data_IF_266037576355
#
_entry.id   IF_266037576355
#
_cell.length_a   1.000
_cell.length_b   1.000
_cell.length_c   1.000
_cell.angle_alpha   90.00
_cell.angle_beta   90.00
_cell.angle_gamma   90.00
#
_symmetry.space_group_name_H-M   'P 1'
#
loop_
_entity.id
_entity.type
_entity.pdbx_description
1 polymer ?
#
# COMPACT_ATOMS: atom_id res chain seq x y z
N UNK A 1 -9.98 -34.69 -4.41
CA UNK A 1 -11.47 -34.26 -4.18
C UNK A 1 -11.55 -33.62 -5.16
N UNK A 2 -12.38 -33.85 -6.47
CA UNK A 2 -12.62 -33.27 -7.86
C UNK A 2 -13.38 -32.59 -7.76
N UNK A 3 -13.27 -30.80 -8.45
CA UNK A 3 -13.76 -29.64 -8.05
C UNK A 3 -15.18 -29.93 -9.14
N UNK A 4 -16.19 -30.07 -9.35
CA UNK A 4 -17.21 -30.44 -10.17
C UNK A 4 -17.40 -28.78 -10.70
N UNK A 5 -17.38 -28.68 -11.87
CA UNK A 5 -17.71 -28.05 -12.81
C UNK A 5 -18.88 -27.22 -12.89
N UNK A 6 -19.37 -26.01 -12.32
CA UNK A 6 -20.40 -25.52 -12.00
C UNK A 6 -20.78 -24.81 -13.37
N UNK A 7 -21.67 -25.19 -14.47
CA UNK A 7 -21.59 -24.87 -15.33
C UNK A 7 -22.85 -23.56 -15.20
N UNK A 8 -22.65 -22.76 -16.35
CA UNK A 8 -23.00 -21.04 -16.34
C UNK A 8 -24.24 -21.47 -17.38
N UNK A 9 -25.08 -21.09 -16.50
CA UNK A 9 -27.13 -21.26 -17.06
C UNK A 9 -27.15 -19.66 -17.71
N UNK A 10 -26.95 -20.44 -19.14
CA UNK A 10 -27.79 -19.05 -19.91
C UNK A 10 -28.98 -19.09 -20.28
N UNK A 11 -29.41 -17.76 -19.55
CA UNK A 11 -31.20 -17.65 -19.92
C UNK A 11 -31.51 -17.49 -21.19
N UNK A 12 -32.19 -18.27 -21.62
CA UNK A 12 -33.33 -17.57 -22.73
C UNK A 12 -34.75 -17.13 -22.47
N UNK A 13 -34.25 -15.63 -22.65
CA UNK A 13 -36.02 -15.79 -22.74
C UNK A 13 -36.99 -16.12 -23.43
N UNK A 14 -38.23 -16.09 -23.16
CA UNK A 14 -39.44 -16.80 -24.63
C UNK A 14 -39.71 -15.85 -25.07
N UNK A 15 -39.35 -15.48 -26.25
CA UNK A 15 -40.34 -14.34 -26.60
C UNK A 15 -41.74 -15.17 -26.75
N UNK A 16 -42.41 -15.74 -26.61
CA UNK A 16 -44.07 -16.01 -26.71
C UNK A 16 -44.86 -16.26 -25.59
N UNK A 17 -44.67 -15.43 -24.50
CA UNK A 17 -45.39 -15.12 -23.42
C UNK A 17 -45.42 -13.28 -23.00
N UNK A 18 -45.62 -12.40 -23.74
CA UNK A 18 -45.93 -11.16 -22.82
C UNK A 18 -46.39 -10.64 -22.19
N UNK A 19 -47.27 -11.27 -21.87
CA UNK A 19 -48.92 -10.87 -20.52
C UNK A 19 -49.12 -12.11 -19.70
N UNK A 20 -47.91 -11.87 -18.73
CA UNK A 20 -48.06 -12.69 -17.46
C UNK A 20 -47.36 -11.66 -16.34
N UNK A 21 -48.52 -10.85 -15.80
CA UNK A 21 -48.73 -10.44 -14.84
C UNK A 21 -47.60 -10.49 -13.21
N UNK A 22 -47.39 -11.75 -13.25
CA UNK A 22 -46.19 -11.55 -12.44
C UNK A 22 -44.50 -12.13 -13.30
N UNK A 23 -43.74 -11.36 -13.14
CA UNK A 23 -42.74 -11.37 -13.21
C UNK A 23 -41.83 -12.36 -12.63
N UNK A 24 -41.43 -13.46 -13.52
CA UNK A 24 -41.07 -14.15 -12.34
C UNK A 24 -39.82 -13.68 -11.32
N UNK A 25 -40.07 -13.82 -9.92
CA UNK A 25 -39.03 -13.43 -9.00
C UNK A 25 -37.63 -14.67 -9.93
N UNK A 26 -36.75 -13.30 -10.55
CA UNK A 26 -35.20 -13.78 -10.68
C UNK A 26 -35.01 -14.17 -9.52
N UNK A 27 -35.06 -15.57 -9.38
CA UNK A 27 -34.05 -16.20 -8.72
C UNK A 27 -32.45 -15.89 -8.60
N UNK A 28 -31.80 -15.14 -8.44
CA UNK A 28 -30.23 -14.58 -8.12
C UNK A 28 -29.80 -15.72 -7.76
N UNK A 29 -28.88 -16.54 -8.70
CA UNK A 29 -28.13 -17.66 -8.47
C UNK A 29 -27.08 -17.34 -7.59
N UNK A 30 -26.20 -18.08 -6.54
CA UNK A 30 -25.52 -17.11 -5.57
C UNK A 30 -24.55 -17.74 -6.35
N UNK A 31 -23.69 -16.70 -6.87
CA UNK A 31 -22.21 -16.55 -7.65
C UNK A 31 -20.99 -16.91 -6.45
N UNK A 32 -20.30 -17.34 -6.60
CA UNK A 32 -19.13 -17.22 -6.31
C UNK A 32 -17.78 -17.26 -7.12
N UNK A 33 -17.06 -16.24 -6.81
CA UNK A 33 -16.11 -15.55 -7.24
C UNK A 33 -14.80 -15.28 -6.76
N UNK A 34 -14.05 -15.99 -7.87
CA UNK A 34 -12.69 -15.98 -6.79
C UNK A 34 -11.91 -14.56 -7.50
N UNK A 35 -11.58 -13.30 -6.74
CA UNK A 35 -10.94 -12.30 -6.71
C UNK A 35 -9.61 -12.40 -6.43
N UNK A 36 -8.33 -12.25 -7.59
CA UNK A 36 -7.28 -12.44 -7.52
C UNK A 36 -6.94 -13.81 -7.23
N UNK A 37 -5.49 -14.04 -7.19
CA UNK A 37 -4.71 -13.04 -6.88
C UNK A 37 -3.97 -12.19 -8.28
N UNK A 38 -4.41 -12.63 -9.11
CA UNK A 38 -3.95 -12.26 -10.33
C UNK A 38 -5.41 -11.25 -10.96
N UNK A 39 -5.11 -10.15 -10.42
CA UNK A 39 -6.62 -9.34 -10.40
C UNK A 39 -5.66 -7.95 -10.62
N UNK A 40 -6.58 -6.69 -10.75
CA UNK A 40 -5.52 -5.25 -11.18
C UNK A 40 -5.78 -4.82 -9.67
N UNK A 41 -7.16 -5.02 -9.29
CA UNK A 41 -7.47 -4.24 -7.98
C UNK A 41 -6.99 -5.38 -6.46
N UNK A 42 -6.13 -6.30 -7.11
CA UNK A 42 -5.75 -7.18 -5.96
C UNK A 42 -4.45 -7.45 -6.15
N UNK A 43 -3.55 -6.11 -6.49
CA UNK A 43 -1.79 -6.14 -7.00
C UNK A 43 -1.44 -7.14 -7.23
N UNK A 44 -2.20 -8.13 -7.12
CA UNK A 44 -0.66 -9.58 -7.59
C UNK A 44 -1.38 -10.74 -6.91
N UNK A 45 -1.28 -10.26 -5.67
CA UNK A 45 -0.85 -10.97 -4.52
C UNK A 45 -2.11 -11.36 -3.34
N UNK A 46 -2.93 -10.60 -3.46
CA UNK A 46 -4.32 -10.74 -2.33
C UNK A 46 -5.63 -11.43 -3.52
N UNK A 47 -5.88 -12.45 -2.59
CA UNK A 47 -7.36 -13.41 -2.91
C UNK A 47 -8.42 -13.24 -1.99
N UNK A 48 -9.66 -12.70 -3.11
CA UNK A 48 -10.72 -12.65 -1.94
C UNK A 48 -12.27 -13.56 -2.78
N UNK A 49 -12.57 -14.40 -1.95
CA UNK A 49 -13.33 -15.19 -2.67
C UNK A 49 -14.60 -14.37 -1.66
N UNK A 50 -15.50 -13.76 -3.10
CA UNK A 50 -16.82 -13.64 -2.77
C UNK A 50 -17.38 -14.21 -3.65
N UNK A 51 -19.04 -14.24 -2.55
CA UNK A 51 -19.94 -14.83 -2.68
C UNK A 51 -21.56 -13.75 -3.10
N UNK A 52 -21.94 -13.31 -4.25
CA UNK A 52 -22.57 -12.75 -4.78
C UNK A 52 -23.79 -12.87 -5.05
N UNK A 53 -25.31 -12.19 -4.63
CA UNK A 53 -26.28 -12.33 -5.30
C UNK A 53 -26.80 -11.69 -6.15
N UNK A 54 -26.62 -12.07 -7.22
CA UNK A 54 -26.75 -10.68 -8.47
C UNK A 54 -24.64 -10.27 -8.77
N UNK A 55 -25.64 -9.05 -8.64
CA UNK A 55 -24.38 -7.28 -8.22
C UNK A 55 -23.82 -7.44 -6.87
N UNK A 56 -24.88 -8.16 -5.96
CA UNK A 56 -24.90 -7.36 -4.96
C UNK A 56 -24.09 -8.61 -3.77
N UNK A 57 -22.43 -7.99 -3.37
CA UNK A 57 -21.85 -8.51 -2.18
C UNK A 57 -22.76 -8.99 -1.02
N UNK A 58 -22.73 -10.40 -0.78
CA UNK A 58 -22.87 -10.66 0.77
C UNK A 58 -22.02 -11.58 1.54
N UNK A 59 -20.99 -12.20 1.26
CA UNK A 59 -20.18 -12.42 1.98
C UNK A 59 -18.40 -12.30 0.81
N UNK A 60 -17.58 -11.58 1.78
CA UNK A 60 -16.17 -11.41 1.49
C UNK A 60 -15.42 -12.43 2.69
N UNK A 61 -14.61 -13.51 1.56
CA UNK A 61 -13.26 -13.89 2.41
C UNK A 61 -12.10 -13.62 1.83
N UNK A 62 -11.19 -13.00 2.61
CA UNK A 62 -9.73 -13.10 2.50
C UNK A 62 -9.00 -14.66 2.29
N UNK A 63 -7.89 -14.50 1.26
CA UNK A 63 -7.08 -16.01 1.59
C UNK A 63 -5.71 -15.77 1.81
N UNK A 64 -5.61 -15.73 2.92
CA UNK A 64 -3.77 -15.66 3.12
C UNK A 64 -3.09 -16.47 2.94
N UNK A 65 -1.92 -16.35 2.84
CA UNK A 65 -0.72 -17.17 2.11
C UNK A 65 0.08 -17.09 0.92
N UNK A 66 -0.38 -16.12 0.01
CA UNK A 66 0.15 -15.90 -1.09
C UNK A 66 1.00 -14.65 -0.81
N UNK A 67 1.61 -13.98 -0.07
CA UNK A 67 2.63 -13.10 0.15
C UNK A 67 3.43 -13.23 1.23
N UNK A 68 3.27 -14.53 1.74
CA UNK A 68 3.79 -15.61 2.69
C UNK A 68 5.89 -15.70 2.37
N UNK A 69 6.32 -15.71 3.16
CA UNK A 69 7.92 -15.39 2.32
C UNK A 69 8.59 -16.07 3.55
N UNK A 70 7.99 -16.49 4.97
CA UNK A 70 8.89 -17.55 6.14
C UNK A 70 9.74 -16.66 6.78
N UNK A 71 9.56 -15.14 6.97
CA UNK A 71 9.89 -13.90 7.28
C UNK A 71 10.78 -14.47 8.54
N UNK A 72 10.08 -14.67 9.78
CA UNK A 72 10.10 -15.22 10.68
C UNK A 72 11.02 -16.76 11.03
N UNK A 73 10.95 -17.23 9.89
CA UNK A 73 12.31 -19.01 9.96
C UNK A 73 13.34 -17.76 9.92
N UNK A 74 13.30 -17.45 8.44
CA UNK A 74 15.06 -16.60 8.30
C UNK A 74 15.51 -15.25 9.26
N UNK A 75 14.64 -15.27 10.32
CA UNK A 75 15.40 -14.24 11.29
C UNK A 75 15.72 -15.32 12.72
N UNK A 76 15.23 -16.63 12.46
CA UNK A 76 15.59 -17.62 13.47
C UNK A 76 17.12 -18.04 12.83
N UNK A 77 17.54 -18.30 11.90
CA UNK A 77 18.40 -18.28 10.77
C UNK A 77 19.99 -17.86 10.88
N UNK A 78 19.74 -16.33 11.25
CA UNK A 78 20.45 -15.43 11.58
C UNK A 78 21.31 -14.68 12.25
N UNK A 79 21.90 -13.65 12.26
CA UNK A 79 22.31 -12.57 13.35
C UNK A 79 21.26 -11.72 13.44
N UNK A 80 20.78 -10.97 14.39
CA UNK A 80 20.12 -9.42 14.55
C UNK A 80 21.03 -8.70 13.58
N UNK A 81 21.74 -8.41 12.76
CA UNK A 81 22.97 -7.79 12.17
C UNK A 81 22.12 -8.14 10.42
N UNK A 82 22.33 -9.27 10.09
CA UNK A 82 21.63 -10.14 9.12
C UNK A 82 20.56 -9.85 8.82
N UNK A 83 19.68 -9.87 9.99
CA UNK A 83 18.10 -9.58 9.18
C UNK A 83 17.74 -8.10 9.68
N UNK A 84 18.41 -6.97 9.64
CA UNK A 84 18.38 -5.58 9.20
C UNK A 84 17.69 -5.43 7.50
N UNK A 85 18.33 -6.23 6.64
CA UNK A 85 17.62 -5.97 5.54
C UNK A 85 16.41 -6.67 5.20
N UNK A 86 16.34 -7.92 5.93
CA UNK A 86 14.96 -8.24 5.60
C UNK A 86 13.88 -7.28 6.03
N UNK A 87 14.14 -6.77 7.13
CA UNK A 87 12.96 -5.80 7.64
C UNK A 87 12.91 -4.88 6.91
N UNK A 88 13.77 -4.19 5.51
CA UNK A 88 12.81 -3.34 4.46
C UNK A 88 11.99 -3.84 3.51
N UNK A 89 11.96 -5.44 3.64
CA UNK A 89 11.07 -5.65 3.04
C UNK A 89 9.90 -6.23 2.99
N UNK A 90 9.27 -6.41 4.51
CA UNK A 90 8.06 -6.42 4.92
C UNK A 90 7.35 -5.75 4.51
N UNK A 91 7.41 -4.34 4.83
CA UNK A 91 6.33 -2.91 3.88
C UNK A 91 7.65 -2.54 2.88
N UNK A 92 7.69 -2.56 2.23
CA UNK A 92 8.51 -2.09 1.17
C UNK A 92 8.22 -0.42 0.47
N UNK A 93 7.13 -0.08 0.70
CA UNK A 93 6.53 1.15 0.72
C UNK A 93 7.46 2.10 1.99
N UNK A 94 7.46 1.82 2.86
CA UNK A 94 7.74 2.31 4.12
C UNK A 94 8.94 1.49 4.99
N UNK A 95 10.04 1.31 4.10
CA UNK A 95 11.14 0.76 4.50
C UNK A 95 12.21 0.99 5.33
N UNK A 96 12.14 2.38 5.69
CA UNK A 96 12.92 2.98 6.67
C UNK A 96 12.34 3.07 8.15
N UNK A 97 10.95 2.43 8.51
CA UNK A 97 9.99 1.95 9.37
C UNK A 97 10.14 0.94 9.57
N UNK A 98 9.97 -0.19 9.01
CA UNK A 98 10.00 -1.13 9.77
C UNK A 98 11.86 -1.83 10.15
N UNK A 99 12.82 -0.93 9.59
CA UNK A 99 14.27 -1.03 10.14
C UNK A 99 14.17 0.21 10.83
N UNK A 100 13.72 0.49 11.49
CA UNK A 100 13.74 1.78 12.40
C UNK A 100 13.00 0.58 13.50
N UNK A 101 12.15 0.38 13.49
CA UNK A 101 11.17 -0.52 14.57
C UNK A 101 11.91 -1.39 15.09
N UNK A 102 12.63 -2.21 14.49
CA UNK A 102 13.59 -3.47 14.46
C UNK A 102 14.92 -3.07 15.25
N UNK A 103 15.68 -2.15 15.01
CA UNK A 103 16.75 -1.55 15.96
C UNK A 103 16.34 -1.05 16.77
N UNK A 104 15.20 -0.42 16.94
CA UNK A 104 14.90 -0.38 18.51
C UNK A 104 14.11 -1.11 19.41
N UNK A 105 13.55 -2.34 19.01
CA UNK A 105 13.37 -3.12 19.28
C UNK A 105 14.69 -4.30 19.86
N UNK A 106 15.94 -4.26 18.83
CA UNK A 106 17.07 -4.94 20.06
C UNK A 106 17.68 -4.03 20.40
N UNK A 107 17.73 -2.61 20.54
CA UNK A 107 18.28 -1.86 21.50
C UNK A 107 17.80 -1.87 22.64
N UNK A 108 16.31 -1.59 22.53
CA UNK A 108 15.56 -1.90 24.23
C UNK A 108 16.07 -3.32 24.59
N UNK A 109 16.51 -4.58 24.24
CA UNK A 109 16.35 -5.40 24.39
C UNK A 109 17.60 -5.55 25.24
N UNK A 110 18.63 -4.77 24.06
CA UNK A 110 20.27 -4.66 24.65
C UNK A 110 20.28 -3.93 26.02
N UNK A 111 19.31 -3.01 26.47
CA UNK A 111 19.52 -1.52 26.86
C UNK A 111 20.73 -0.80 26.63
N UNK A 112 20.84 -0.87 24.99
CA UNK A 112 21.77 0.17 24.63
C UNK A 112 20.96 1.81 24.44
N UNK A 113 22.22 2.37 25.11
CA UNK A 113 22.05 4.09 24.75
C UNK A 113 22.21 4.60 23.13
N UNK A 114 21.78 5.40 22.35
CA UNK A 114 22.09 5.87 21.09
C UNK A 114 22.32 7.33 21.56
N UNK A 115 23.53 7.59 20.82
CA UNK A 115 23.61 8.86 20.59
C UNK A 115 22.87 9.93 19.82
N UNK A 116 22.77 11.13 21.12
CA UNK A 116 21.06 11.94 20.41
C UNK A 116 21.29 12.76 19.30
N UNK A 117 21.99 12.45 18.44
CA UNK A 117 22.41 13.26 17.27
C UNK A 117 21.71 11.88 16.31
N UNK A 118 22.28 11.31 16.72
CA UNK A 118 21.46 9.30 15.91
C UNK A 118 20.02 9.52 15.93
N UNK A 119 19.68 10.19 17.47
CA UNK A 119 17.75 10.28 17.20
C UNK A 119 17.21 10.95 16.74
N UNK A 120 18.09 12.17 16.38
CA UNK A 120 17.39 13.39 15.80
C UNK A 120 17.83 13.05 14.21
N UNK A 121 18.37 12.37 14.06
CA UNK A 121 18.92 11.86 12.40
C UNK A 121 17.90 10.88 11.85
N UNK A 122 17.91 9.65 12.72
CA UNK A 122 16.56 8.99 12.91
C UNK A 122 14.85 9.55 12.34
N UNK A 123 14.87 10.45 13.66
CA UNK A 123 13.39 11.29 13.24
C UNK A 123 13.40 11.95 11.97
N UNK A 124 14.55 13.11 11.43
CA UNK A 124 14.11 13.17 10.03
C UNK A 124 14.11 12.15 9.09
N UNK A 125 15.08 11.15 8.93
CA UNK A 125 14.72 10.68 7.71
C UNK A 125 13.11 9.58 7.64
N UNK A 126 12.55 9.27 9.34
CA UNK A 126 11.65 8.97 9.49
C UNK A 126 10.45 9.87 8.96
N UNK A 127 10.58 10.64 9.20
CA UNK A 127 9.43 11.54 8.21
C UNK A 127 9.25 12.31 6.62
N UNK A 128 10.91 11.96 6.55
CA UNK A 128 10.75 11.95 5.00
C UNK A 128 9.81 10.63 4.13
N UNK A 129 9.68 9.30 5.27
CA UNK A 129 9.80 8.02 4.85
C UNK A 129 8.13 7.85 5.06
N UNK A 130 7.68 8.79 5.90
CA UNK A 130 6.02 9.20 6.18
C UNK A 130 5.68 9.87 4.80
N UNK A 131 6.80 11.05 4.23
CA UNK A 131 5.83 11.47 3.10
C UNK A 131 5.85 11.00 1.83
N UNK A 132 7.16 10.10 1.77
CA UNK A 132 7.19 8.88 0.49
C UNK A 132 5.90 8.32 0.89
N UNK A 133 5.68 7.38 1.80
CA UNK A 133 4.39 6.57 2.13
C UNK A 133 3.05 6.98 1.51
N UNK A 134 2.95 8.14 2.13
CA UNK A 134 1.67 8.94 2.25
C UNK A 134 1.42 9.15 0.63
N UNK A 135 2.42 9.97 -0.09
CA UNK A 135 2.53 10.00 -1.76
C UNK A 135 2.01 8.73 -2.10
N UNK A 136 2.43 7.81 -2.25
CA UNK A 136 2.10 6.54 -2.40
C UNK A 136 0.66 5.98 -2.01
N UNK A 137 0.30 5.97 -0.99
CA UNK A 137 -0.96 5.51 -0.53
C UNK A 137 -1.65 6.28 -1.20
N UNK A 138 -1.97 7.76 -1.73
CA UNK A 138 -2.33 8.79 -2.19
C UNK A 138 -2.97 8.45 -3.40
N UNK A 139 -1.22 7.95 -4.03
CA UNK A 139 -1.28 7.70 -5.95
C UNK A 139 -2.23 6.80 -5.81
N UNK A 140 -2.01 5.65 -5.32
CA UNK A 140 -2.40 4.40 -5.36
C UNK A 140 -3.80 4.46 -5.09
N UNK A 141 -4.41 4.39 -4.25
CA UNK A 141 -6.00 5.14 -3.78
C UNK A 141 -6.59 5.88 -4.93
N UNK A 142 -6.28 6.73 -5.37
CA UNK A 142 -6.33 7.77 -6.63
C UNK A 142 -6.86 6.68 -7.38
N UNK A 143 -5.57 5.98 -7.65
CA UNK A 143 -5.47 5.20 -9.42
C UNK A 143 -6.82 4.49 -9.42
N UNK A 144 -7.08 3.48 -7.83
CA UNK A 144 -7.97 2.40 -7.66
C UNK A 144 -9.43 2.65 -8.03
N UNK A 145 -9.97 4.63 -7.65
CA UNK A 145 -11.09 4.63 -7.89
C UNK A 145 -11.31 5.76 -8.87
N UNK A 146 -9.84 5.44 -10.25
CA UNK A 146 -9.80 6.12 -11.68
C UNK A 146 -9.14 8.07 -11.86
N UNK A 147 -8.91 8.10 -10.53
CA UNK A 147 -8.21 9.39 -10.69
C UNK A 147 -6.93 9.77 -11.10
N UNK A 148 -6.63 8.97 -11.97
CA UNK A 148 -4.91 8.68 -12.51
C UNK A 148 -4.01 10.10 -13.07
N UNK A 149 -4.60 11.37 -12.88
CA UNK A 149 -3.85 12.47 -12.54
C UNK A 149 -3.20 12.94 -11.50
N UNK A 150 -3.55 12.40 -10.44
CA UNK A 150 -3.31 12.48 -8.98
C UNK A 150 -2.05 11.37 -8.50
N UNK A 151 -2.26 10.37 -9.70
CA UNK A 151 -1.15 9.45 -9.97
C UNK A 151 -0.12 9.87 -10.24
N UNK A 152 -0.04 10.51 -11.26
CA UNK A 152 1.38 11.28 -12.07
C UNK A 152 2.02 11.91 -11.03
N UNK A 153 0.86 13.39 -10.57
CA UNK A 153 1.84 14.11 -9.49
C UNK A 153 1.81 13.71 -8.48
N UNK A 154 1.59 12.71 -7.83
CA UNK A 154 2.38 12.05 -6.51
C UNK A 154 3.53 11.53 -6.52
N UNK A 155 3.57 10.77 -7.77
CA UNK A 155 4.66 10.31 -8.13
C UNK A 155 6.03 11.11 -8.92
N UNK A 156 5.51 12.20 -9.21
CA UNK A 156 6.24 13.15 -9.65
C UNK A 156 7.10 13.73 -8.60
N UNK A 157 6.58 13.90 -7.38
CA UNK A 157 6.63 15.01 -6.23
C UNK A 157 7.29 13.51 -4.91
N UNK A 158 7.53 12.58 -4.92
CA UNK A 158 7.72 11.40 -4.49
C UNK A 158 9.53 11.00 -5.04
N UNK A 159 9.35 11.29 -6.82
CA UNK A 159 10.63 11.02 -7.29
C UNK A 159 11.77 12.20 -6.51
N UNK A 160 11.85 13.20 -6.06
CA UNK A 160 12.41 14.12 -5.31
C UNK A 160 13.28 13.30 -4.17
N UNK A 161 12.19 12.97 -3.51
CA UNK A 161 12.83 12.27 -2.05
C UNK A 161 13.36 10.93 -2.05
N UNK A 162 12.59 10.19 -3.54
CA UNK A 162 14.12 8.94 -3.75
C UNK A 162 14.78 9.26 -4.42
N UNK A 163 15.44 10.14 -4.92
CA UNK A 163 16.26 10.48 -4.67
C UNK A 163 17.64 10.81 -3.91
N UNK A 164 17.00 11.85 -3.09
CA UNK A 164 17.32 11.84 -1.85
C UNK A 164 17.85 11.12 -0.80
N UNK A 165 17.26 9.92 -0.93
CA UNK A 165 17.29 8.60 -0.68
C UNK A 165 18.44 7.58 -0.97
N UNK A 166 18.48 7.88 -2.67
CA UNK A 166 19.60 7.20 -3.02
C UNK A 166 20.87 7.73 -2.69
N UNK A 167 21.29 9.41 -2.47
CA UNK A 167 21.95 10.03 -2.15
C UNK A 167 22.57 9.40 -0.61
N UNK A 168 21.12 9.24 -0.05
CA UNK A 168 21.91 9.31 1.58
C UNK A 168 22.10 7.56 1.77
N UNK A 169 21.73 6.58 0.88
CA UNK A 169 21.90 5.43 1.59
C UNK A 169 22.04 4.56 0.22
N UNK A 170 22.39 4.71 -1.07
CA UNK A 170 22.66 4.25 -2.03
C UNK A 170 21.39 3.48 -2.86
N UNK A 171 19.93 3.44 -2.08
CA UNK A 171 19.14 2.71 -2.58
C UNK A 171 17.67 3.54 -2.46
N UNK A 172 16.64 3.83 -3.42
CA UNK A 172 15.53 4.13 -3.58
C UNK A 172 14.50 3.75 -2.74
N UNK A 173 14.34 1.94 -2.33
CA UNK A 173 13.13 1.63 -1.96
C UNK A 173 14.02 0.52 -0.50
N UNK A 174 14.56 -0.07 -0.57
CA UNK A 174 15.35 -1.03 0.26
C UNK A 174 16.87 -0.49 0.94
N UNK A 175 16.46 0.39 1.85
CA UNK A 175 17.53 1.31 2.22
C UNK A 175 18.25 1.00 3.42
N UNK A 176 17.46 0.36 4.40
CA UNK A 176 18.73 -0.43 5.32
C UNK A 176 19.90 -0.01 5.67
N UNK A 177 19.43 1.55 6.56
CA UNK A 177 20.27 3.08 6.51
C UNK A 177 20.32 2.98 8.54
N UNK A 178 19.33 2.41 8.82
CA UNK A 178 19.01 2.28 10.37
C UNK A 178 19.92 1.37 10.87
N UNK A 179 20.62 1.33 11.90
CA UNK A 179 21.73 0.52 12.20
C UNK A 179 21.46 0.12 13.81
N UNK A 180 21.77 -0.96 14.58
CA UNK A 180 21.83 -0.83 16.22
C UNK A 180 22.55 -0.19 16.85
N UNK A 181 22.25 0.72 17.23
CA UNK A 181 22.94 1.88 18.38
C UNK A 181 22.92 3.12 17.33
N UNK A 182 22.74 3.17 15.87
CA UNK A 182 22.55 4.26 15.55
C UNK A 182 21.70 4.19 13.90
N UNK A 183 23.22 4.92 12.78
CA UNK A 183 22.96 5.08 11.95
C UNK A 183 23.79 5.13 10.72
N UNK A 184 23.51 4.12 9.63
CA UNK A 184 24.83 4.29 8.87
C UNK A 184 26.13 4.94 8.54
N UNK A 185 25.88 6.25 7.98
CA UNK A 185 26.04 7.88 7.74
C UNK A 185 25.20 9.16 8.34
N UNK A 186 26.10 10.15 8.29
CA UNK A 186 25.51 11.39 8.47
C UNK A 186 24.99 12.02 7.47
N UNK A 187 23.99 13.05 7.54
CA UNK A 187 23.41 13.66 6.67
C UNK A 187 24.46 14.67 6.42
N UNK A 188 24.96 15.05 4.89
CA UNK A 188 25.76 15.82 4.58
C UNK A 188 24.89 17.56 4.32
N UNK A 189 25.94 18.32 4.47
CA UNK A 189 25.37 20.07 4.03
C UNK A 189 24.24 19.45 2.77
N UNK A 190 25.00 18.98 1.93
CA UNK A 190 24.03 18.78 0.00
C UNK A 190 22.26 18.08 0.35
N UNK A 191 22.47 17.45 1.38
CA UNK A 191 21.59 17.17 1.31
C UNK A 191 20.78 17.46 3.00
N UNK A 192 21.22 18.34 3.89
CA UNK A 192 20.18 19.14 4.52
C UNK A 192 19.53 20.31 3.77
N UNK A 193 20.86 20.57 2.33
CA UNK A 193 20.15 21.54 2.22
C UNK A 193 19.04 21.32 0.44
N UNK A 194 18.93 20.37 0.50
CA UNK A 194 18.03 19.66 -0.45
C UNK A 194 17.31 19.37 0.06
N UNK A 195 16.82 19.17 1.40
CA UNK A 195 15.41 18.59 1.77
C UNK A 195 14.72 19.80 2.67
N UNK A 196 15.78 20.72 2.52
CA UNK A 196 15.15 22.35 3.06
C UNK A 196 13.98 22.78 2.13
N UNK A 197 14.89 22.84 0.41
CA UNK A 197 14.50 22.83 -0.96
C UNK A 197 13.03 22.32 -0.79
N UNK A 198 13.19 21.14 -0.60
CA UNK A 198 11.94 19.97 -0.47
C UNK A 198 10.64 20.67 0.08
N UNK A 199 10.90 21.32 1.38
CA UNK A 199 10.06 21.57 2.78
C UNK A 199 9.29 22.63 2.08
N UNK A 200 10.04 23.73 1.57
CA UNK A 200 9.61 24.89 0.58
C UNK A 200 8.79 24.67 -0.61
N UNK A 201 9.11 23.38 -1.37
CA UNK A 201 8.19 23.46 -2.85
C UNK A 201 7.07 22.52 -2.21
N UNK A 202 7.19 21.38 -1.21
CA UNK A 202 5.84 20.44 -1.15
C UNK A 202 4.88 21.19 -0.73
N UNK A 203 4.27 21.94 0.19
CA UNK A 203 3.08 22.34 0.74
C UNK A 203 2.66 22.74 -0.36
N UNK A 204 2.57 23.60 -1.11
CA UNK A 204 1.50 23.83 -2.36
C UNK A 204 1.10 22.82 -3.43
N UNK A 205 1.79 21.69 -3.39
CA UNK A 205 1.88 20.57 -4.23
C UNK A 205 0.53 20.01 -3.02
N UNK A 206 0.25 19.71 -1.75
CA UNK A 206 -0.38 18.98 -1.26
C UNK A 206 -1.94 19.71 -1.30
N UNK A 207 -2.00 21.32 -1.57
CA UNK A 207 -3.19 21.85 -2.03
C UNK A 207 -3.47 21.47 -3.46
N UNK A 208 -2.36 21.55 -4.54
CA UNK A 208 -2.72 20.92 -5.77
C UNK A 208 -3.63 19.43 -5.73
N UNK A 209 -3.04 18.34 -5.16
CA UNK A 209 -3.68 17.61 -4.97
C UNK A 209 -5.34 17.40 -4.50
N UNK A 210 -5.31 17.86 -3.57
CA UNK A 210 -6.52 18.86 -2.74
C UNK A 210 -7.43 18.77 -3.99
N UNK A 211 -6.97 20.15 -5.04
CA UNK A 211 -7.85 20.62 -5.57
C UNK A 211 -8.19 19.52 -6.75
N UNK A 212 -7.42 18.51 -6.68
CA UNK A 212 -7.75 17.41 -8.19
C UNK A 212 -9.33 16.67 -7.60
N UNK A 213 -8.84 16.51 -6.11
CA UNK A 213 -9.67 15.34 -5.31
C UNK A 213 -10.81 16.31 -4.92
N UNK A 214 -11.11 16.77 -4.49
CA UNK A 214 -12.26 17.44 -3.93
C UNK A 214 -13.36 18.29 -4.63
N UNK A 215 -12.34 18.56 -5.95
CA UNK A 215 -13.45 20.00 -6.69
C UNK A 215 -13.96 18.39 -7.67
N UNK A 216 -13.20 17.64 -7.80
CA UNK A 216 -13.67 16.21 -8.86
C UNK A 216 -14.86 15.59 -8.36
N UNK A 217 -16.23 15.78 -9.76
CA UNK A 217 -17.39 15.31 -8.91
C UNK A 217 -17.03 14.08 -9.31
N UNK A 218 -16.43 12.99 -10.51
CA UNK A 218 -16.18 11.50 -10.26
C UNK A 218 -15.90 11.32 -9.31
N UNK A 219 -14.94 11.87 -8.25
CA UNK A 219 -14.07 11.34 -7.09
C UNK A 219 -15.28 11.58 -5.86
N UNK A 220 -16.03 12.89 -5.94
CA UNK A 220 -16.85 13.54 -5.12
C UNK A 220 -18.32 11.37 -4.94
N UNK A 221 -18.38 11.22 -6.10
CA UNK A 221 -19.34 10.20 -6.49
C UNK A 221 -19.43 9.10 -5.92
N UNK A 222 -17.90 8.89 -6.25
CA UNK A 222 -17.51 7.20 -5.79
C UNK A 222 -17.01 7.23 -4.20
N UNK A 223 -16.63 8.12 -3.39
CA UNK A 223 -16.43 8.59 -2.29
C UNK A 223 -17.03 9.00 -0.98
N UNK A 224 -18.30 9.69 -1.72
CA UNK A 224 -19.12 10.64 -0.65
C UNK A 224 -20.31 9.95 -0.01
N UNK A 225 -20.39 9.37 1.27
CA UNK A 225 -21.37 7.88 1.95
C UNK A 225 -21.18 6.95 1.67
N UNK A 226 -20.01 6.70 0.82
CA UNK A 226 -19.45 5.11 1.19
C UNK A 226 -18.44 4.74 2.19
N UNK A 227 -18.62 3.63 2.20
CA UNK A 227 -18.03 3.07 4.21
C UNK A 227 -17.66 4.09 5.20
N UNK A 228 -18.90 5.26 5.41
CA UNK A 228 -19.31 5.85 6.72
C UNK A 228 -19.37 4.68 7.46
N UNK A 229 -18.08 5.33 8.41
CA UNK A 229 -17.71 4.40 10.19
C UNK A 229 -18.24 5.72 10.86
#
# INVERSE_FOLDING_TARGET
>A
MAFEDQRTTVYKVNPEHPESETLPTLRTEELLLNMGPQHPSTHGVLKVILELEGERLVKSTPVMGYLHRGVEKLAEDGTYHQFIPHTDRLDYVCAMYNNFAYCRAVEKLLNLQVPERAEYLRTIVAEVQRIIGHQFWLSAQALDIGAMTVFFYCFRDREILLDWFDELCGARLTTSWYRIGGVERDLTPSLIDKLKQFLDYFPPKIDEYQVFLEKNRIWLGHTKGVAVI
#
